data_IF_558243831195
#
_entry.id   IF_558243831195
#
_cell.length_a   1.000
_cell.length_b   1.000
_cell.length_c   1.000
_cell.angle_alpha   90.00
_cell.angle_beta   90.00
_cell.angle_gamma   90.00
#
_symmetry.space_group_name_H-M   'P 1'
#
loop_
_entity.id
_entity.type
_entity.pdbx_description
1 polymer ?
#
# COMPACT_ATOMS: atom_id res chain seq x y z
N UNK A 1 21.66 3.15 -30.39
CA UNK A 1 22.18 2.99 -28.55
C UNK A 1 20.91 3.70 -27.72
N UNK A 2 20.47 2.64 -26.88
CA UNK A 2 19.62 3.68 -25.78
C UNK A 2 19.66 4.04 -24.77
N UNK A 3 20.10 5.24 -24.05
CA UNK A 3 20.69 5.63 -22.62
C UNK A 3 19.64 5.05 -21.68
N UNK A 4 20.11 3.85 -21.71
CA UNK A 4 19.45 2.95 -20.55
C UNK A 4 19.06 4.64 -19.00
N UNK A 5 18.21 5.07 -19.18
CA UNK A 5 18.42 5.79 -17.53
C UNK A 5 17.72 4.54 -16.43
N UNK A 6 18.77 4.59 -15.39
CA UNK A 6 18.37 3.84 -14.16
C UNK A 6 16.59 4.09 -13.58
N UNK A 7 16.32 3.07 -13.22
CA UNK A 7 15.13 2.95 -12.76
C UNK A 7 14.10 4.16 -11.82
N UNK A 8 15.26 4.63 -10.93
CA UNK A 8 15.04 5.51 -9.91
C UNK A 8 15.22 7.02 -10.71
N UNK A 9 15.73 7.33 -11.28
CA UNK A 9 15.86 8.25 -12.33
C UNK A 9 14.09 8.33 -13.72
N UNK A 10 13.71 7.49 -13.57
CA UNK A 10 12.67 7.46 -14.53
C UNK A 10 11.54 7.52 -13.68
N UNK A 11 11.76 7.33 -12.37
CA UNK A 11 9.90 7.64 -11.51
C UNK A 11 10.58 8.99 -11.27
N UNK A 12 9.19 9.71 -11.01
CA UNK A 12 8.46 11.25 -10.11
C UNK A 12 9.08 10.81 -9.01
N UNK A 13 8.78 9.72 -8.45
CA UNK A 13 8.90 10.11 -7.10
C UNK A 13 8.51 8.52 -6.16
N UNK A 14 8.22 8.79 -5.12
CA UNK A 14 7.55 7.36 -4.27
C UNK A 14 5.58 8.21 -3.50
N UNK A 15 4.93 7.02 -3.63
CA UNK A 15 3.92 7.33 -3.51
C UNK A 15 3.48 6.31 -2.55
N UNK A 16 3.49 7.32 -0.61
CA UNK A 16 3.05 5.82 0.09
C UNK A 16 1.36 5.73 0.16
N UNK A 17 0.88 4.52 0.16
CA UNK A 17 -0.39 3.83 0.43
C UNK A 17 -0.80 3.24 1.33
N UNK A 18 -1.43 3.51 2.48
CA UNK A 18 -1.41 2.61 3.00
C UNK A 18 -3.06 1.87 3.20
N UNK A 19 -2.71 0.22 3.52
CA UNK A 19 -3.64 -0.51 3.43
C UNK A 19 -4.02 -1.30 4.66
N UNK A 20 -4.88 -0.65 6.01
CA UNK A 20 -5.13 -0.69 7.27
C UNK A 20 -5.75 -2.05 7.64
N UNK A 21 -5.42 -2.88 6.73
CA UNK A 21 -6.04 -4.51 7.02
C UNK A 21 -5.58 -5.36 8.10
N UNK A 22 -6.26 -6.41 8.28
CA UNK A 22 -5.55 -7.61 9.46
C UNK A 22 -6.91 -8.63 8.83
N UNK A 23 -7.45 -8.73 7.26
CA UNK A 23 -8.11 -9.40 7.10
C UNK A 23 -7.73 -10.92 6.86
N UNK A 24 -6.72 -11.15 6.30
CA UNK A 24 -5.82 -11.77 6.41
C UNK A 24 -4.97 -12.53 6.96
N UNK A 25 -4.84 -11.71 8.36
CA UNK A 25 -4.51 -11.88 9.45
C UNK A 25 -4.67 -12.85 10.24
N UNK A 26 -4.05 -13.83 11.35
CA UNK A 26 -4.51 -14.62 12.59
C UNK A 26 -4.85 -14.14 13.78
N UNK A 27 -4.06 -12.64 13.47
CA UNK A 27 -3.74 -12.11 14.79
C UNK A 27 -4.02 -10.54 14.69
N UNK A 28 -4.69 -9.96 15.70
CA UNK A 28 -4.49 -8.37 15.65
C UNK A 28 -3.04 -7.53 15.37
N UNK A 29 -3.60 -6.33 14.75
CA UNK A 29 -2.71 -5.61 15.03
C UNK A 29 -1.78 -5.00 13.40
N UNK A 30 -1.96 -5.40 12.42
CA UNK A 30 -1.42 -5.72 10.90
C UNK A 30 -1.91 -3.87 10.69
N UNK A 31 -3.35 -3.64 10.87
CA UNK A 31 -4.44 -2.63 10.26
C UNK A 31 -3.47 -1.63 11.03
N UNK A 32 -2.72 -1.41 11.85
CA UNK A 32 -1.82 -0.27 12.86
C UNK A 32 -0.49 -0.24 12.27
N UNK A 33 -0.03 -1.04 10.98
CA UNK A 33 0.80 -0.59 10.02
C UNK A 33 1.16 0.53 9.25
N UNK A 34 0.06 1.17 8.96
CA UNK A 34 0.18 2.19 7.78
C UNK A 34 0.22 3.93 9.39
N UNK A 35 -0.38 3.65 9.85
CA UNK A 35 -0.35 4.91 11.18
C UNK A 35 0.73 4.87 12.03
N UNK A 36 1.56 3.44 12.42
CA UNK A 36 2.41 3.26 13.05
C UNK A 36 4.21 3.84 12.35
N UNK A 37 4.01 4.00 10.42
CA UNK A 37 5.11 4.22 9.99
C UNK A 37 5.07 5.61 9.87
N UNK A 38 3.95 6.12 9.86
CA UNK A 38 3.51 7.50 9.74
C UNK A 38 4.01 8.09 10.32
N UNK A 39 3.86 7.74 12.16
CA UNK A 39 4.30 8.68 12.82
C UNK A 39 5.69 8.31 13.21
N UNK A 40 6.46 7.11 12.91
CA UNK A 40 7.74 7.03 13.31
C UNK A 40 8.41 8.29 12.05
N UNK A 41 7.44 8.58 10.96
CA UNK A 41 7.97 9.82 9.77
C UNK A 41 8.57 9.02 8.46
N UNK A 42 8.08 8.00 8.01
CA UNK A 42 8.18 6.96 6.88
C UNK A 42 8.93 8.19 5.48
N UNK A 43 7.91 9.38 5.66
CA UNK A 43 7.82 9.86 4.46
C UNK A 43 9.20 10.79 4.42
N UNK A 44 9.29 11.55 6.21
CA UNK A 44 10.36 11.95 5.87
C UNK A 44 12.21 11.74 5.68
N UNK A 45 11.57 10.55 6.17
CA UNK A 45 12.89 9.06 5.88
C UNK A 45 13.02 9.20 4.82
N UNK A 46 12.65 8.90 3.65
CA UNK A 46 12.15 8.85 2.49
C UNK A 46 12.64 10.41 1.75
N UNK A 47 11.89 11.10 1.90
CA UNK A 47 12.31 12.38 1.24
C UNK A 47 13.86 13.13 1.77
N UNK A 48 14.84 12.77 2.94
CA UNK A 48 15.86 13.05 2.85
C UNK A 48 16.64 12.25 2.02
N UNK A 49 16.66 11.53 1.06
CA UNK A 49 17.55 11.08 -0.16
C UNK A 49 16.97 12.45 -1.41
N UNK A 50 16.26 13.12 -0.90
CA UNK A 50 15.79 13.62 -2.24
C UNK A 50 14.90 13.58 -3.15
N UNK A 51 13.79 12.21 -2.78
CA UNK A 51 13.08 11.92 -3.41
C UNK A 51 11.54 12.60 -3.18
N UNK A 52 10.42 12.88 -4.35
CA UNK A 52 9.74 13.66 -4.12
C UNK A 52 8.68 12.35 -3.89
N UNK A 53 8.06 12.77 -2.53
CA UNK A 53 7.05 11.82 -1.85
C UNK A 53 5.66 12.24 -1.77
N UNK A 54 4.91 11.30 -1.85
CA UNK A 54 3.32 12.00 -2.25
C UNK A 54 2.40 10.53 -1.33
N UNK A 55 1.74 11.43 -0.31
CA UNK A 55 0.91 10.38 0.25
C UNK A 55 -0.66 10.08 0.34
N UNK A 56 -0.80 9.29 -0.55
CA UNK A 56 -2.29 8.97 -0.98
C UNK A 56 -3.20 8.81 0.09
N UNK A 57 -2.48 8.70 1.59
CA UNK A 57 -3.56 7.99 2.98
C UNK A 57 -3.63 6.79 2.56
N UNK A 58 -4.86 6.58 3.48
CA UNK A 58 -5.17 5.00 3.76
C UNK A 58 -6.36 4.65 2.76
N UNK A 59 -6.15 3.19 2.17
CA UNK A 59 -7.66 2.91 1.56
C UNK A 59 -8.68 2.74 2.35
N UNK A 60 -9.73 2.82 1.93
CA UNK A 60 -10.90 2.58 2.48
C UNK A 60 -12.03 1.36 2.19
N UNK A 61 -11.28 0.14 2.93
CA UNK A 61 -11.91 -1.29 2.22
C UNK A 61 -13.02 -1.82 3.32
N UNK A 62 -13.38 -2.77 3.11
CA UNK A 62 -14.17 -3.22 4.18
C UNK A 62 -13.59 -3.66 5.55
N UNK A 63 -14.05 -3.60 6.46
CA UNK A 63 -14.27 -3.77 8.15
C UNK A 63 -13.98 -5.60 8.13
N UNK A 64 -13.34 -6.12 8.82
CA UNK A 64 -12.86 -7.18 9.46
C UNK A 64 -13.90 -7.96 9.78
N UNK A 65 -15.00 -8.97 8.88
CA UNK A 65 -15.98 -9.02 9.56
C UNK A 65 -16.28 -9.97 10.87
N UNK A 66 -15.06 -10.73 11.33
CA UNK A 66 -14.68 -11.81 12.48
C UNK A 66 -15.72 -13.00 12.07
N UNK A 67 -15.33 -13.48 10.87
CA UNK A 67 -16.36 -14.54 11.08
C UNK A 67 -15.44 -16.27 10.57
N UNK A 68 -16.10 -17.30 10.78
CA UNK A 68 -15.61 -18.66 10.61
C UNK A 68 -15.13 -18.75 9.14
N UNK A 69 -13.74 -19.26 8.65
CA UNK A 69 -14.15 -20.07 7.71
C UNK A 69 -15.10 -20.61 7.01
N UNK A 70 -15.00 -20.27 5.71
CA UNK A 70 -16.37 -21.26 4.57
C UNK A 70 -15.21 -22.03 3.85
N UNK A 71 -15.44 -23.19 3.83
CA UNK A 71 -15.02 -23.87 2.50
C UNK A 71 -13.28 -23.89 2.63
N UNK A 72 -12.87 -23.81 3.54
CA UNK A 72 -11.36 -23.46 3.97
C UNK A 72 -10.68 -22.03 3.98
N UNK A 73 -11.87 -20.95 3.24
CA UNK A 73 -11.10 -19.52 3.16
C UNK A 73 -11.90 -18.75 4.12
N UNK A 74 -11.08 -18.34 4.80
CA UNK A 74 -11.56 -16.99 5.69
C UNK A 74 -11.76 -15.80 4.87
N UNK A 75 -12.76 -14.89 5.11
CA UNK A 75 -12.87 -13.98 5.03
C UNK A 75 -13.11 -13.31 3.27
N UNK A 76 -13.11 -14.20 2.50
CA UNK A 76 -12.71 -14.57 1.01
C UNK A 76 -13.09 -13.36 0.44
N UNK A 77 -14.01 -12.76 0.42
CA UNK A 77 -15.01 -11.71 -0.13
C UNK A 77 -14.31 -10.32 0.21
N UNK A 78 -13.63 -10.41 1.54
CA UNK A 78 -13.15 -9.36 1.91
C UNK A 78 -11.84 -9.04 1.07
N UNK A 79 -11.48 -9.92 1.32
CA UNK A 79 -9.64 -10.22 0.93
C UNK A 79 -9.75 -9.58 -0.66
N UNK A 80 -10.72 -9.94 -0.90
CA UNK A 80 -10.98 -10.38 -2.40
C UNK A 80 -11.25 -8.38 -3.13
N UNK A 81 -11.89 -7.57 -2.24
CA UNK A 81 -12.24 -6.52 -2.29
C UNK A 81 -11.25 -5.39 -1.69
N UNK A 82 -10.53 -5.61 -0.67
CA UNK A 82 -9.27 -5.01 -0.60
C UNK A 82 -7.90 -5.64 -1.71
N UNK A 83 -8.09 -6.46 -2.24
CA UNK A 83 -6.67 -6.65 -3.00
C UNK A 83 -7.41 -5.86 -4.52
N UNK A 84 -8.33 -5.82 -4.70
CA UNK A 84 -8.88 -4.87 -6.11
C UNK A 84 -8.40 -3.01 -5.31
N UNK A 85 -8.69 -3.17 -4.32
CA UNK A 85 -8.88 -1.38 -4.06
C UNK A 85 -7.08 -1.05 -4.26
N UNK A 86 -6.30 -2.20 -3.56
CA UNK A 86 -4.85 -1.77 -4.00
C UNK A 86 -4.43 -2.02 -4.85
N UNK A 87 -4.69 -3.00 -6.12
CA UNK A 87 -4.29 -2.82 -7.53
C UNK A 87 -4.83 -1.97 -8.18
N UNK A 88 -5.76 -1.34 -8.04
CA UNK A 88 -6.15 0.07 -8.72
C UNK A 88 -5.31 1.19 -7.98
N UNK A 89 -5.38 1.32 -6.47
CA UNK A 89 -4.43 2.71 -6.61
C UNK A 89 -2.76 1.89 -6.91
N UNK A 90 -2.00 1.45 -6.85
CA UNK A 90 -0.84 0.93 -7.10
C UNK A 90 -0.70 1.29 -8.80
N UNK A 91 -2.27 0.41 -9.38
CA UNK A 91 -1.74 1.09 -10.87
C UNK A 91 -1.80 2.62 -11.18
N UNK A 92 -2.60 3.07 -10.40
CA UNK A 92 -2.61 4.63 -10.58
C UNK A 92 -1.32 4.99 -10.44
N UNK A 93 -0.62 4.94 -9.82
CA UNK A 93 0.70 5.57 -8.97
C UNK A 93 1.52 5.00 -9.80
N UNK A 94 1.77 3.99 -10.54
CA UNK A 94 2.54 3.47 -11.37
C UNK A 94 2.35 3.70 -12.96
N UNK A 95 1.19 4.54 -13.09
CA UNK A 95 0.65 5.18 -14.76
C UNK A 95 1.44 6.38 -14.63
N UNK A 96 1.69 6.71 -13.00
CA UNK A 96 1.78 8.48 -13.13
C UNK A 96 3.59 8.43 -13.17
N UNK A 97 4.45 7.00 -13.37
CA UNK A 97 5.62 6.93 -13.17
C UNK A 97 6.03 6.73 -11.64
N UNK A 98 5.33 6.56 -10.67
CA UNK A 98 5.51 6.80 -9.29
C UNK A 98 5.72 5.41 -8.51
N UNK A 99 6.88 5.28 -7.81
CA UNK A 99 6.86 4.16 -6.95
C UNK A 99 5.97 3.86 -5.97
N UNK A 100 4.73 2.77 -5.70
CA UNK A 100 4.33 2.52 -4.75
C UNK A 100 4.79 2.00 -3.30
N UNK A 101 4.65 2.34 -2.26
CA UNK A 101 4.89 1.36 -0.73
C UNK A 101 3.86 1.46 -0.07
#
# INVERSE_FOLDING_TARGET
MTDAKPLASALAGVSLIGAPTDIGAGMLGARMGPAALRVAGIAQAVSQFGIDVRDCGNLDGPANPWQDAVDGFRHLPEVVAWNRLLHDAVFAELSDARLPI
#
